data_IF_744332914254
#
_entry.id   IF_744332914254
#
_cell.length_a   1.000
_cell.length_b   1.000
_cell.length_c   1.000
_cell.angle_alpha   90.00
_cell.angle_beta   90.00
_cell.angle_gamma   90.00
#
_symmetry.space_group_name_H-M   'P 1'
#
loop_
_entity.id
_entity.type
_entity.pdbx_description
1 polymer ?
#
# COMPACT_ATOMS: atom_id res chain seq x y z
N UNK A 1 -15.22 16.90 1.33
CA UNK A 1 -15.15 17.59 0.00
C UNK A 1 -14.91 16.50 -1.12
N UNK A 2 -15.18 15.85 -2.13
CA UNK A 2 -15.13 15.30 -2.86
C UNK A 2 -13.63 14.92 -3.08
N UNK A 3 -12.84 14.14 -3.74
CA UNK A 3 -11.82 13.65 -4.14
C UNK A 3 -11.85 13.93 -5.85
N UNK A 4 -11.03 15.23 -6.09
CA UNK A 4 -10.58 15.22 -7.49
C UNK A 4 -9.62 14.54 -7.77
N UNK A 5 -10.23 13.25 -9.17
CA UNK A 5 -9.05 12.66 -9.75
C UNK A 5 -9.21 12.89 -10.75
N UNK A 6 -7.98 12.71 -11.84
CA UNK A 6 -7.77 12.97 -13.06
C UNK A 6 -6.76 11.87 -13.61
N UNK A 7 -7.45 10.84 -14.94
CA UNK A 7 -6.70 9.73 -15.63
C UNK A 7 -6.16 10.24 -16.89
N UNK A 8 -5.13 9.71 -17.26
CA UNK A 8 -4.62 9.88 -18.29
C UNK A 8 -5.87 8.47 -19.07
N UNK A 9 -5.02 8.76 -20.48
CA UNK A 9 -5.98 7.25 -21.39
C UNK A 9 -5.09 6.36 -20.80
N UNK A 10 -6.03 4.98 -20.78
CA UNK A 10 -5.68 3.77 -20.41
C UNK A 10 -5.66 3.93 -18.33
N UNK A 11 -5.43 4.75 -18.16
CA UNK A 11 -4.66 5.07 -16.39
C UNK A 11 -5.64 4.47 -15.87
N UNK A 12 -5.27 3.63 -14.68
CA UNK A 12 -6.22 3.00 -13.68
C UNK A 12 -5.86 3.57 -12.32
N UNK A 13 -7.34 3.61 -11.35
CA UNK A 13 -7.34 3.89 -9.92
C UNK A 13 -8.27 2.55 -9.29
N UNK A 14 -8.49 2.30 -8.40
CA UNK A 14 -8.88 0.95 -7.79
C UNK A 14 -9.42 1.74 -6.70
N UNK A 15 -10.74 1.66 -6.45
CA UNK A 15 -11.99 1.84 -5.36
C UNK A 15 -12.06 0.89 -4.80
N UNK A 16 -12.15 0.57 -3.43
CA UNK A 16 -11.83 -0.37 -2.29
C UNK A 16 -11.80 -2.26 -3.16
N UNK A 17 -12.84 -2.62 -4.00
CA UNK A 17 -12.73 -3.50 -4.28
C UNK A 17 -12.67 -3.86 -6.13
N UNK A 18 -13.31 -2.45 -6.26
CA UNK A 18 -13.55 -2.19 -8.08
C UNK A 18 -12.18 -1.33 -8.33
N UNK A 19 -11.68 -1.78 -10.00
CA UNK A 19 -10.68 -0.99 -10.13
C UNK A 19 -11.31 -0.08 -11.76
N UNK A 20 -11.43 1.09 -11.58
CA UNK A 20 -11.46 2.17 -12.73
C UNK A 20 -10.74 2.01 -14.19
N UNK A 21 -10.80 2.10 -14.99
CA UNK A 21 -9.89 2.22 -16.19
C UNK A 21 -9.91 3.04 -17.35
N UNK A 22 -9.43 4.32 -17.12
CA UNK A 22 -9.73 5.24 -18.00
C UNK A 22 -10.11 4.93 -19.60
N UNK A 23 -10.71 5.10 -20.66
CA UNK A 23 -10.69 5.16 -21.65
C UNK A 23 -9.43 5.68 -22.82
N UNK A 24 -9.33 5.88 -24.14
CA UNK A 24 -8.41 6.61 -25.06
C UNK A 24 -8.30 8.43 -24.87
N UNK A 25 -9.24 8.97 -23.73
CA UNK A 25 -9.61 10.27 -23.39
C UNK A 25 -9.21 10.43 -22.29
N UNK A 26 -8.46 11.60 -21.71
CA UNK A 26 -8.16 12.38 -20.53
C UNK A 26 -9.63 12.70 -19.64
N UNK A 27 -9.78 12.29 -18.33
CA UNK A 27 -10.53 12.04 -18.20
C UNK A 27 -10.71 13.01 -16.33
N UNK A 28 -11.56 13.48 -16.04
CA UNK A 28 -11.39 13.99 -14.93
C UNK A 28 -12.77 13.88 -14.10
N UNK A 29 -12.76 13.43 -12.47
CA UNK A 29 -14.13 12.86 -11.90
C UNK A 29 -13.87 13.26 -10.83
N UNK A 30 -14.85 13.29 -10.03
CA UNK A 30 -15.17 13.37 -8.43
C UNK A 30 -15.54 12.65 -7.62
N UNK A 31 -15.08 12.09 -6.85
CA UNK A 31 -15.09 10.80 -6.19
C UNK A 31 -15.72 11.67 -4.74
N UNK A 32 -16.99 11.06 -4.25
CA UNK A 32 -17.41 11.33 -2.72
C UNK A 32 -17.96 10.20 -2.10
N UNK A 33 -17.13 10.10 -0.70
CA UNK A 33 -17.48 9.51 0.35
C UNK A 33 -16.00 8.91 0.58
N UNK A 34 -16.20 7.68 1.64
CA UNK A 34 -14.67 7.30 2.17
C UNK A 34 -14.16 6.01 1.77
N UNK A 35 -14.25 5.79 0.52
CA UNK A 35 -14.29 4.25 -0.07
C UNK A 35 -12.66 4.60 -0.20
N UNK A 36 -12.06 3.25 0.14
CA UNK A 36 -10.23 3.08 -0.28
C UNK A 36 -9.65 3.24 -1.49
N UNK A 37 -9.06 4.34 -1.73
CA UNK A 37 -8.61 5.05 -3.10
C UNK A 37 -7.28 4.35 -3.11
N UNK A 38 -6.23 4.06 -4.49
CA UNK A 38 -5.32 3.70 -4.56
C UNK A 38 -5.16 3.94 -6.31
N UNK A 39 -4.14 4.28 -6.47
CA UNK A 39 -3.75 4.77 -8.17
C UNK A 39 -2.99 3.37 -8.38
N UNK A 40 -3.27 3.08 -9.56
CA UNK A 40 -2.35 1.74 -10.17
C UNK A 40 -0.88 1.72 -9.95
N UNK A 41 0.01 3.21 -10.09
CA UNK A 41 1.29 3.43 -9.74
C UNK A 41 1.86 3.09 -8.20
N UNK A 42 0.49 2.81 -7.42
CA UNK A 42 0.72 2.34 -5.90
C UNK A 42 0.16 1.35 -5.81
N UNK A 43 -0.10 0.74 -6.52
CA UNK A 43 -0.58 -0.59 -6.24
C UNK A 43 0.97 -1.63 -6.48
N UNK A 44 0.94 -2.38 -5.58
CA UNK A 44 1.39 -3.81 -5.81
C UNK A 44 0.66 -4.97 -5.84
N UNK A 45 1.35 -5.74 -6.90
CA UNK A 45 0.61 -7.46 -6.49
C UNK A 45 1.39 -8.32 -6.13
N UNK A 46 0.44 -9.73 -6.18
CA UNK A 46 0.95 -10.81 -5.35
C UNK A 46 2.83 -11.19 -6.46
N UNK A 47 2.73 -10.86 -7.77
CA UNK A 47 3.42 -11.26 -8.35
C UNK A 47 4.76 -10.40 -8.40
N UNK A 48 4.45 -8.71 -8.48
CA UNK A 48 5.86 -8.29 -8.02
C UNK A 48 6.08 -7.99 -6.60
N UNK A 49 5.23 -8.37 -5.66
CA UNK A 49 6.00 -8.51 -4.01
C UNK A 49 6.68 -9.28 -3.60
N UNK A 50 8.53 -9.35 -4.42
CA UNK A 50 8.93 -10.30 -4.46
C UNK A 50 10.02 -9.96 -3.36
N UNK A 51 10.12 -9.06 -2.41
CA UNK A 51 11.14 -8.49 -1.79
C UNK A 51 9.65 -8.28 0.14
N UNK A 52 10.52 -8.57 1.22
CA UNK A 52 9.88 -8.72 2.15
C UNK A 52 9.17 -7.50 2.58
N UNK A 53 9.73 -6.12 2.48
CA UNK A 53 9.13 -4.54 2.52
C UNK A 53 8.14 -5.09 1.63
N UNK A 54 8.00 -5.44 0.00
CA UNK A 54 7.27 -5.30 -0.98
C UNK A 54 6.05 -6.35 -0.10
N UNK A 55 6.34 -7.54 0.17
CA UNK A 55 5.28 -8.32 0.95
C UNK A 55 4.39 -7.27 2.20
N UNK A 56 5.12 -6.70 3.18
CA UNK A 56 4.35 -6.50 4.17
C UNK A 56 3.61 -4.75 3.62
N UNK A 57 3.69 -4.96 2.48
CA UNK A 57 3.58 -3.57 1.82
C UNK A 57 2.00 -3.94 1.23
N UNK A 58 2.41 -4.77 0.76
CA UNK A 58 1.01 -5.89 -0.17
C UNK A 58 -0.09 -6.10 1.23
N UNK A 59 0.22 -6.61 2.42
CA UNK A 59 -0.29 -7.10 3.03
C UNK A 59 -1.50 -5.59 3.56
N UNK A 60 -0.84 -4.54 3.95
CA UNK A 60 -1.52 -3.65 4.27
C UNK A 60 -2.16 -2.86 3.59
N UNK A 61 -1.91 -2.97 1.83
CA UNK A 61 -2.71 -2.75 1.05
C UNK A 61 -3.64 -3.45 0.60
N UNK A 62 -3.98 -4.70 1.05
CA UNK A 62 -4.95 -5.57 1.02
C UNK A 62 -5.85 -5.29 2.41
N UNK A 63 -5.79 -5.17 4.08
CA UNK A 63 -6.17 -3.95 4.73
C UNK A 63 -6.78 -2.99 3.93
N UNK A 64 -6.48 -2.22 3.49
CA UNK A 64 -6.64 -0.85 3.10
C UNK A 64 -8.04 -0.71 1.99
N UNK A 65 -7.81 -1.80 0.95
CA UNK A 65 -8.41 -1.86 0.21
C UNK A 65 -9.75 -3.05 0.20
N UNK A 66 -9.47 -3.41 1.55
CA UNK A 66 -10.97 -4.78 2.16
C UNK A 66 -11.40 -4.00 3.32
N UNK A 67 -10.99 -3.01 3.99
CA UNK A 67 -11.12 -2.61 5.12
C UNK A 67 -10.89 -3.23 6.22
N UNK A 68 -10.49 -4.47 5.80
CA UNK A 68 -10.24 -5.67 7.18
C UNK A 68 -9.42 -5.53 7.27
N UNK A 69 -8.60 -5.00 8.62
CA UNK A 69 -7.12 -5.17 9.43
C UNK A 69 -7.52 -6.64 10.15
N UNK A 70 -8.30 -6.74 10.78
CA UNK A 70 -7.78 -8.34 11.65
C UNK A 70 -7.86 -9.73 10.94
N UNK A 71 -8.51 -9.92 9.60
CA UNK A 71 -8.22 -10.68 8.68
C UNK A 71 -6.63 -10.87 8.24
N UNK A 72 -5.69 -9.40 8.66
CA UNK A 72 -4.51 -9.66 8.42
C UNK A 72 -3.79 -9.44 9.09
N UNK A 73 -3.56 -9.09 9.62
CA UNK A 73 -3.07 -9.01 11.28
C UNK A 73 -1.98 -9.48 11.46
N UNK A 74 -2.75 -11.78 11.76
CA UNK A 74 -1.49 -12.56 12.07
C UNK A 74 -0.20 -12.20 10.46
N UNK A 75 -0.84 -12.36 9.46
CA UNK A 75 -0.07 -12.16 8.36
C UNK A 75 1.30 -11.10 8.43
N UNK A 76 0.92 -10.48 8.83
CA UNK A 76 1.83 -8.92 9.05
C UNK A 76 2.30 -8.95 9.98
N UNK A 77 2.29 -9.09 11.22
CA UNK A 77 3.06 -9.89 12.32
C UNK A 77 4.12 -10.78 11.93
N UNK A 78 3.83 -12.03 11.38
CA UNK A 78 4.54 -12.45 10.60
C UNK A 78 5.77 -11.56 9.92
N UNK A 79 5.56 -11.13 8.94
CA UNK A 79 6.41 -11.00 7.95
C UNK A 79 7.22 -9.65 8.66
N UNK A 80 6.94 -8.64 9.29
CA UNK A 80 7.41 -8.02 10.53
C UNK A 80 8.42 -8.26 10.94
N UNK A 81 8.07 -9.73 11.75
CA UNK A 81 8.88 -10.21 12.78
C UNK A 81 10.22 -11.02 12.08
N UNK A 82 9.75 -11.52 10.37
CA UNK A 82 11.16 -12.17 9.54
C UNK A 82 12.17 -10.82 9.11
N UNK A 83 11.41 -9.87 8.67
CA UNK A 83 12.32 -8.54 8.17
C UNK A 83 12.94 -7.81 9.74
N UNK A 84 12.55 -8.07 10.61
CA UNK A 84 13.23 -7.12 11.75
C UNK A 84 14.46 -8.18 12.14
N UNK A 85 14.25 -9.69 11.84
CA UNK A 85 15.28 -10.34 12.34
C UNK A 85 16.19 -10.48 11.30
N UNK A 86 16.09 -10.20 10.20
CA UNK A 86 17.01 -10.03 8.52
C UNK A 86 17.42 -8.40 8.95
N UNK A 87 16.95 -7.68 8.81
CA UNK A 87 17.37 -6.32 8.76
C UNK A 87 16.60 -5.13 10.20
N UNK A 88 17.63 -5.47 11.16
CA UNK A 88 17.38 -4.77 12.74
C UNK A 88 16.93 -3.40 12.19
N UNK A 89 18.21 -2.54 11.24
CA UNK A 89 18.07 -0.95 10.88
C UNK A 89 16.29 -0.75 10.98
N UNK A 90 15.67 -1.28 10.31
CA UNK A 90 13.80 -1.30 9.64
C UNK A 90 13.12 -0.84 10.65
N UNK A 91 13.10 -1.65 12.17
CA UNK A 91 12.68 -1.41 13.40
C UNK A 91 11.74 -0.17 13.29
N UNK A 92 12.50 0.77 13.46
CA UNK A 92 11.71 1.96 13.70
C UNK A 92 10.71 2.51 12.62
N UNK A 93 10.79 2.39 11.64
CA UNK A 93 9.92 2.75 10.69
C UNK A 93 8.85 1.80 10.85
N UNK A 94 8.92 0.18 11.23
CA UNK A 94 8.30 -0.38 11.22
C UNK A 94 6.93 -0.26 12.27
N UNK A 95 7.33 -0.23 13.59
CA UNK A 95 7.09 0.05 15.12
C UNK A 95 6.08 1.32 14.96
N UNK A 96 6.89 2.86 13.78
CA UNK A 96 5.78 3.66 13.23
C UNK A 96 4.59 3.36 12.20
N UNK A 97 4.67 2.54 11.35
CA UNK A 97 4.20 1.97 10.34
C UNK A 97 2.89 1.26 11.19
N UNK A 98 3.18 0.19 12.16
CA UNK A 98 1.75 -0.37 12.96
C UNK A 98 1.80 0.48 13.80
N UNK A 99 2.04 1.52 14.57
CA UNK A 99 0.71 2.50 15.18
C UNK A 99 -0.15 3.16 14.79
N UNK A 100 0.50 3.43 12.75
CA UNK A 100 -0.48 4.06 12.04
C UNK A 100 -1.55 3.05 11.79
N UNK A 101 -1.15 1.69 11.53
CA UNK A 101 -2.13 0.80 11.35
C UNK A 101 -3.10 0.68 12.35
N UNK A 102 -2.77 0.43 13.64
CA UNK A 102 -3.97 0.51 15.18
C UNK A 102 -4.72 1.66 14.85
N UNK A 103 -4.12 2.86 14.61
CA UNK A 103 -4.93 3.69 14.68
C UNK A 103 -5.87 4.29 13.10
N UNK A 104 -5.90 3.26 12.75
CA UNK A 104 -7.15 2.98 11.13
C UNK A 104 -5.98 4.02 10.13
N UNK A 105 -5.43 4.41 10.14
CA UNK A 105 -4.17 5.37 9.45
C UNK A 105 -4.18 4.83 8.22
N UNK A 106 -4.37 3.65 7.45
CA UNK A 106 -3.62 2.80 6.60
C UNK A 106 -3.42 3.65 5.51
N UNK A 107 -3.85 4.17 4.98
CA UNK A 107 -3.45 4.95 3.57
C UNK A 107 -1.86 5.63 3.96
N UNK A 108 -1.68 6.13 5.20
CA UNK A 108 -0.40 6.58 5.98
C UNK A 108 0.60 5.70 6.51
N UNK A 109 -0.05 4.61 6.53
CA UNK A 109 1.11 3.16 6.92
C UNK A 109 1.15 2.74 5.29
N UNK A 110 1.08 3.09 4.52
CA UNK A 110 1.13 2.36 2.88
C UNK A 110 2.30 3.76 2.30
N UNK A 111 2.21 4.99 2.94
CA UNK A 111 3.25 6.03 2.33
C UNK A 111 4.58 5.99 3.21
N UNK A 112 4.30 5.45 4.28
CA UNK A 112 5.83 4.80 5.28
C UNK A 112 6.68 3.93 4.57
N UNK A 113 5.67 2.92 4.27
CA UNK A 113 6.60 1.88 3.47
C UNK A 113 7.11 1.82 2.49
N UNK A 114 7.13 3.20 1.38
CA UNK A 114 7.41 3.06 0.31
C UNK A 114 9.04 3.18 0.56
N UNK A 115 9.24 4.67 0.92
CA UNK A 115 10.86 4.80 1.18
C UNK A 115 11.42 3.28 1.46
N UNK A 116 11.00 2.75 2.34
CA UNK A 116 11.56 0.93 3.28
C UNK A 116 11.54 0.65 1.78
N UNK A 117 10.89 0.33 0.68
CA UNK A 117 11.25 -0.92 -0.17
C UNK A 117 12.30 -0.08 -0.97
N UNK A 118 12.28 0.68 -1.03
CA UNK A 118 13.89 1.88 -1.72
C UNK A 118 14.99 1.10 -1.48
N UNK A 119 14.76 1.64 0.07
CA UNK A 119 16.11 1.34 0.75
C UNK A 119 16.68 0.23 1.01
N UNK A 120 15.37 -0.94 0.90
CA UNK A 120 15.64 -2.33 0.76
C UNK A 120 15.95 -2.63 -0.37
N UNK A 121 15.85 -2.14 -1.63
CA UNK A 121 16.23 -2.14 -3.01
C UNK A 121 17.68 -1.80 -3.11
N UNK A 122 17.71 -1.31 -2.63
CA UNK A 122 19.22 -0.38 -2.26
C UNK A 122 20.02 -1.46 -1.73
N UNK A 123 19.78 -2.03 -0.41
CA UNK A 123 20.53 -3.56 -0.20
C UNK A 123 20.44 -4.77 -0.54
N UNK A 124 19.63 -5.05 -1.36
CA UNK A 124 19.39 -6.12 -2.23
C UNK A 124 20.56 -6.27 -3.97
N UNK A 125 20.72 -4.78 -3.82
CA UNK A 125 21.47 -4.33 -5.33
C UNK A 125 23.19 -4.46 -4.79
N UNK A 126 23.36 -4.98 -3.30
CA UNK A 126 24.78 -4.41 -3.22
C UNK A 126 25.46 -6.03 -3.09
#
# INVERSE_FOLDING_TARGET
MPLRVELKPFERIVIGQSVITNSDTRTTFLIDGDAPILREKDILTAETANTPVKRIYLCVQMMYLQNDIPAYQDLYLGFIKELIEAVPSFRETIEATSNLILSGNLYKALRELRPLIKREEELLSR
#
